data_IF_705588183732
#
_entry.id   IF_705588183732
#
_cell.length_a   1.000
_cell.length_b   1.000
_cell.length_c   1.000
_cell.angle_alpha   90.00
_cell.angle_beta   90.00
_cell.angle_gamma   90.00
#
_symmetry.space_group_name_H-M   'P 1'
#
loop_
_entity.id
_entity.type
_entity.pdbx_description
1 polymer ?
#
# COMPACT_ATOMS: atom_id res chain seq x y z
N UNK A 1 -14.70 -4.41 20.78
CA UNK A 1 -14.72 -5.95 20.78
C UNK A 1 -13.69 -6.77 20.32
N UNK A 2 -13.07 -7.46 20.85
CA UNK A 2 -11.94 -8.33 20.70
C UNK A 2 -11.98 -9.62 19.38
N UNK A 3 -11.58 -9.35 18.48
CA UNK A 3 -11.93 -10.50 16.87
C UNK A 3 -10.97 -11.49 17.63
N UNK A 4 -11.46 -12.70 18.03
CA UNK A 4 -10.50 -14.45 18.45
C UNK A 4 -11.50 -15.52 17.17
N UNK A 5 -10.30 -16.03 16.70
CA UNK A 5 -10.22 -17.35 15.83
C UNK A 5 -9.62 -18.29 16.16
N UNK A 6 -10.05 -19.32 16.00
CA UNK A 6 -9.10 -20.55 16.34
C UNK A 6 -9.00 -21.40 14.95
N UNK A 7 -7.80 -21.68 14.78
CA UNK A 7 -7.19 -22.50 12.92
C UNK A 7 -6.23 -23.09 13.15
N UNK A 8 -6.28 -24.16 12.51
CA UNK A 8 -5.56 -25.06 12.47
C UNK A 8 -3.68 -24.65 11.75
N UNK A 9 -2.73 -24.52 12.54
CA UNK A 9 -1.51 -24.49 11.49
C UNK A 9 -1.42 -25.78 10.95
N UNK A 10 -0.59 -25.96 9.22
CA UNK A 10 -0.82 -26.41 8.16
C UNK A 10 0.33 -26.61 7.66
N UNK A 11 1.13 -27.69 6.94
CA UNK A 11 2.11 -27.33 5.98
C UNK A 11 1.88 -26.59 5.26
N UNK A 12 2.91 -25.71 4.67
CA UNK A 12 2.98 -25.33 3.03
C UNK A 12 4.30 -25.50 2.79
N UNK A 13 4.69 -26.51 1.71
CA UNK A 13 5.76 -26.70 1.74
C UNK A 13 6.76 -26.85 2.57
N UNK A 14 8.04 -26.32 2.26
CA UNK A 14 8.93 -26.18 3.91
C UNK A 14 8.76 -25.48 5.16
N UNK A 15 7.39 -24.62 4.58
CA UNK A 15 7.09 -24.06 6.12
C UNK A 15 5.47 -24.40 6.81
N UNK A 16 5.43 -23.46 7.92
CA UNK A 16 4.08 -23.68 8.32
C UNK A 16 3.45 -22.61 7.89
N UNK A 17 1.98 -22.87 8.05
CA UNK A 17 0.89 -21.40 7.47
C UNK A 17 0.14 -21.78 8.55
N UNK A 18 -0.66 -20.51 8.73
CA UNK A 18 -2.03 -20.38 9.37
C UNK A 18 -3.05 -20.04 8.74
N UNK A 19 -4.33 -20.12 8.88
CA UNK A 19 -5.48 -19.11 7.76
C UNK A 19 -5.83 -18.02 9.10
N UNK A 20 -5.39 -17.16 8.14
CA UNK A 20 -6.20 -15.91 8.49
C UNK A 20 -7.38 -15.57 8.10
N UNK A 21 -8.50 -15.43 9.13
CA UNK A 21 -9.95 -15.34 8.98
C UNK A 21 -9.83 -13.33 8.23
N UNK A 22 -11.13 -12.84 7.46
CA UNK A 22 -10.64 -11.60 6.55
C UNK A 22 -11.31 -10.76 7.39
N UNK A 23 -11.74 -10.78 8.46
CA UNK A 23 -12.17 -10.37 10.01
C UNK A 23 -11.08 -9.61 10.53
N UNK A 24 -9.41 -10.11 10.35
CA UNK A 24 -8.50 -9.44 11.20
C UNK A 24 -7.89 -8.56 9.99
N UNK A 25 -8.53 -8.52 8.76
CA UNK A 25 -7.92 -7.13 7.85
C UNK A 25 -6.62 -7.21 8.14
N UNK A 26 -6.42 -8.46 7.42
CA UNK A 26 -4.87 -8.58 6.66
C UNK A 26 -4.92 -8.68 5.07
N UNK A 27 -4.08 -8.12 4.61
CA UNK A 27 -3.89 -7.91 3.56
C UNK A 27 -3.41 -8.69 2.17
N UNK A 28 -4.03 -9.62 1.48
CA UNK A 28 -3.17 -11.03 0.82
C UNK A 28 -1.90 -10.11 -0.07
N UNK A 29 -0.65 -10.57 -0.13
CA UNK A 29 0.11 -9.98 -1.46
C UNK A 29 1.09 -8.94 -0.25
N UNK A 30 0.79 -8.74 0.60
CA UNK A 30 1.60 -7.73 1.77
C UNK A 30 2.65 -8.41 2.27
N UNK A 31 3.75 -7.97 2.46
CA UNK A 31 5.26 -8.23 3.48
C UNK A 31 4.17 -8.06 4.84
N UNK A 32 4.58 -8.60 5.77
CA UNK A 32 4.63 -8.67 7.46
C UNK A 32 5.70 -9.45 8.20
N UNK A 33 6.83 -8.47 9.05
CA UNK A 33 7.57 -9.05 9.64
C UNK A 33 6.63 -9.83 10.91
N UNK A 34 7.96 -11.12 11.38
CA UNK A 34 7.28 -11.75 12.43
C UNK A 34 8.22 -11.87 13.27
N UNK A 35 7.26 -11.11 14.72
CA UNK A 35 8.12 -11.39 15.31
C UNK A 35 7.68 -11.88 17.06
N UNK A 36 8.47 -13.07 17.54
CA UNK A 36 8.07 -13.95 18.53
C UNK A 36 8.08 -13.30 19.74
N UNK A 37 7.31 -13.70 20.77
CA UNK A 37 6.53 -12.55 21.78
C UNK A 37 6.40 -13.49 22.84
N UNK A 38 7.53 -14.25 23.28
CA UNK A 38 6.95 -15.49 24.81
C UNK A 38 6.41 -16.10 23.54
N UNK A 39 5.30 -16.91 24.12
CA UNK A 39 4.29 -17.58 23.14
C UNK A 39 3.77 -17.52 22.00
N UNK A 40 3.73 -16.08 21.74
CA UNK A 40 2.65 -15.71 20.21
C UNK A 40 3.64 -15.01 19.66
N UNK A 41 3.07 -15.18 18.16
CA UNK A 41 3.69 -14.62 16.92
C UNK A 41 3.06 -13.28 16.79
N UNK A 42 3.29 -12.30 16.40
CA UNK A 42 2.98 -10.87 16.38
C UNK A 42 3.34 -10.54 14.98
N UNK A 43 2.29 -10.07 13.88
CA UNK A 43 2.76 -9.60 12.72
C UNK A 43 2.43 -8.15 12.82
N UNK A 44 3.57 -7.94 11.79
CA UNK A 44 3.38 -6.50 11.84
C UNK A 44 4.08 -6.33 10.33
N UNK A 45 2.47 -4.98 9.63
CA UNK A 45 3.03 -4.95 8.70
C UNK A 45 4.20 -4.20 7.83
N UNK A 46 4.83 -4.91 6.94
CA UNK A 46 5.64 -4.13 7.04
C UNK A 46 5.81 -3.08 5.57
N UNK A 47 5.82 -1.40 5.91
CA UNK A 47 5.47 -0.63 5.23
C UNK A 47 6.41 -0.70 3.85
N UNK A 48 5.29 -0.68 2.82
CA UNK A 48 6.38 -0.48 1.64
C UNK A 48 7.16 0.76 1.23
N UNK A 49 8.40 0.75 2.00
CA UNK A 49 9.73 1.69 2.03
C UNK A 49 9.40 1.43 -0.14
N UNK A 50 9.10 2.80 -0.73
CA UNK A 50 9.37 3.07 -2.17
C UNK A 50 10.63 3.34 -1.92
N UNK A 51 11.54 2.10 -2.24
CA UNK A 51 13.11 2.13 -2.86
C UNK A 51 13.20 3.36 -4.14
N UNK A 52 13.59 4.42 -3.44
CA UNK A 52 13.53 5.35 -4.94
C UNK A 52 15.14 5.30 -4.92
N UNK A 53 16.49 4.21 -3.75
CA UNK A 53 17.52 4.19 -5.05
C UNK A 53 17.44 3.35 -6.42
N UNK A 54 16.43 2.97 -6.98
CA UNK A 54 16.62 2.62 -8.59
C UNK A 54 15.81 3.67 -9.41
N UNK A 55 15.37 4.94 -8.85
CA UNK A 55 14.90 5.67 -9.91
C UNK A 55 15.54 7.10 -9.06
N UNK A 56 16.31 7.10 -8.24
CA UNK A 56 17.38 8.37 -7.62
C UNK A 56 18.33 8.48 -8.54
N UNK A 57 17.81 9.66 -9.80
CA UNK A 57 18.75 9.94 -10.77
C UNK A 57 18.33 9.30 -12.32
N UNK A 58 17.11 8.87 -12.45
CA UNK A 58 16.61 8.65 -13.75
C UNK A 58 16.26 9.79 -14.78
N UNK A 59 15.65 11.00 -13.74
CA UNK A 59 15.35 12.35 -14.33
C UNK A 59 16.59 13.53 -14.16
N UNK A 60 18.09 13.44 -14.30
CA UNK A 60 18.94 14.52 -13.78
C UNK A 60 18.65 15.88 -14.05
N UNK A 61 17.30 16.27 -15.02
CA UNK A 61 16.97 17.64 -15.53
C UNK A 61 15.39 17.99 -15.05
N UNK A 62 14.78 17.03 -13.82
CA UNK A 62 14.21 17.75 -13.24
C UNK A 62 14.28 18.19 -12.10
N UNK A 63 14.01 19.54 -12.71
CA UNK A 63 13.83 20.61 -11.80
C UNK A 63 12.92 20.74 -10.58
N UNK A 64 12.74 21.19 -9.70
CA UNK A 64 11.55 21.65 -8.57
C UNK A 64 11.08 22.52 -10.33
N UNK A 65 9.51 22.75 -9.91
CA UNK A 65 8.90 23.93 -11.04
C UNK A 65 8.66 24.64 -9.86
N UNK A 66 8.86 26.22 -10.66
CA UNK A 66 8.53 27.27 -8.97
C UNK A 66 6.61 27.59 -9.58
N UNK A 67 6.43 28.34 -8.36
CA UNK A 67 4.95 28.38 -8.20
C UNK A 67 4.43 28.83 -9.31
N UNK A 68 4.85 29.87 -10.22
CA UNK A 68 4.56 30.78 -10.97
C UNK A 68 4.46 29.76 -12.21
N UNK A 69 5.26 29.21 -12.31
CA UNK A 69 5.57 28.15 -13.44
C UNK A 69 4.59 27.22 -13.58
N UNK A 70 3.24 26.79 -12.78
CA UNK A 70 2.73 25.97 -12.91
C UNK A 70 0.84 27.10 -12.57
N UNK A 71 1.00 27.91 -13.01
CA UNK A 71 -0.27 29.11 -13.27
C UNK A 71 -1.03 29.21 -14.56
N UNK A 72 -1.60 28.13 -15.00
CA UNK A 72 -2.06 28.63 -16.12
C UNK A 72 -3.24 29.58 -16.91
N UNK A 73 -3.27 30.09 -17.32
CA UNK A 73 -4.47 31.42 -17.37
C UNK A 73 -6.02 30.26 -18.12
N UNK A 74 -6.71 30.91 -16.84
CA UNK A 74 -8.11 29.87 -17.15
C UNK A 74 -8.72 30.66 -18.49
N UNK A 75 -8.33 29.55 -19.70
CA UNK A 75 -9.27 30.20 -20.95
C UNK A 75 -11.03 29.64 -20.64
N UNK A 76 -11.63 30.82 -21.31
CA UNK A 76 -13.46 30.21 -20.68
C UNK A 76 -13.02 29.29 -21.67
N UNK A 77 -13.47 28.33 -21.46
CA UNK A 77 -14.00 26.76 -22.54
C UNK A 77 -15.19 26.72 -22.60
N UNK A 78 -15.73 26.76 -23.72
CA UNK A 78 -17.55 26.16 -23.88
C UNK A 78 -17.54 24.89 -24.09
N UNK A 79 -18.33 24.93 -22.05
CA UNK A 79 -17.82 23.34 -22.15
C UNK A 79 -19.72 23.19 -23.01
N UNK A 80 -20.29 22.25 -23.47
CA UNK A 80 -21.27 21.49 -24.27
C UNK A 80 -22.00 21.64 -23.16
N UNK A 81 -23.17 21.94 -22.71
CA UNK A 81 -23.95 21.38 -21.94
C UNK A 81 -24.54 20.03 -22.11
N UNK A 82 -23.81 18.55 -21.14
CA UNK A 82 -24.65 17.32 -21.00
C UNK A 82 -25.64 17.35 -21.03
N UNK A 83 -27.03 17.42 -21.56
CA UNK A 83 -28.31 17.58 -21.41
C UNK A 83 -28.63 16.18 -20.68
N UNK A 84 -28.69 15.79 -19.34
CA UNK A 84 -28.60 14.35 -19.24
C UNK A 84 -30.09 13.89 -19.30
N UNK A 85 -30.32 12.56 -20.24
CA UNK A 85 -31.54 11.98 -20.91
C UNK A 85 -31.26 11.02 -19.83
#
# INVERSE_FOLDING_TARGET
MIDFAITRIFKSGNSLAVRIPKEFGLEAGHEYELKRVGDQIRLLRRGRKIDTSGFAGTAPDMRPRSPDEGTFEEAERDWPATERS
#
